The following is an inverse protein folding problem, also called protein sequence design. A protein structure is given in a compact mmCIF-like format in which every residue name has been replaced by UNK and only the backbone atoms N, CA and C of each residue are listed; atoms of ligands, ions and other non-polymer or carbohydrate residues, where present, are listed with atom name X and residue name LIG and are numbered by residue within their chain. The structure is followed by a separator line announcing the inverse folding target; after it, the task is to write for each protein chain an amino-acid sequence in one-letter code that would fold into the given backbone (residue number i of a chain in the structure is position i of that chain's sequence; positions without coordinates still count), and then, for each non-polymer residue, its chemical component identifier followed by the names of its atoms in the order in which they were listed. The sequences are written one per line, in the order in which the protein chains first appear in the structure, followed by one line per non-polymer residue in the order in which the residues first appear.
data_IF_777288840799
#
_entry.id   IF_777288840799
#
_cell.length_a   1.000
_cell.length_b   1.000
_cell.length_c   1.000
_cell.angle_alpha   90.00
_cell.angle_beta   90.00
_cell.angle_gamma   90.00
#
_symmetry.space_group_name_H-M   'P 1'
#
loop_
_entity.id
_entity.type
_entity.pdbx_description
1 polymer ?
#
# COMPACT_ATOMS: atom_id res chain seq x y z
N UNK A 1 34.34 18.70 2.14
CA UNK A 1 34.62 18.90 1.02
C UNK A 1 33.87 18.03 -0.13
N UNK A 2 33.44 16.68 0.58
CA UNK A 2 32.60 15.81 0.15
C UNK A 2 31.29 15.69 -0.11
N UNK A 3 30.32 16.20 0.77
CA UNK A 3 29.41 16.72 1.13
C UNK A 3 28.61 17.36 0.00
N UNK A 4 29.54 18.54 -0.38
CA UNK A 4 28.84 19.65 -1.50
C UNK A 4 28.53 19.17 -2.83
N UNK A 5 29.50 17.33 -2.92
CA UNK A 5 29.27 17.33 -4.75
C UNK A 5 27.69 16.78 -4.57
N UNK A 6 27.10 16.13 -3.52
CA UNK A 6 26.35 15.36 -3.36
C UNK A 6 25.29 16.59 -3.82
N UNK A 7 25.51 17.68 -3.60
CA UNK A 7 24.37 18.70 -3.81
C UNK A 7 24.04 18.57 -5.31
N UNK A 8 24.91 18.21 -5.87
CA UNK A 8 24.33 18.58 -7.57
C UNK A 8 23.46 17.31 -7.81
N UNK A 9 23.29 16.75 -6.95
CA UNK A 9 21.72 15.49 -7.33
C UNK A 9 20.98 16.40 -7.30
N UNK A 10 20.57 16.91 -6.55
CA UNK A 10 19.71 18.19 -6.04
C UNK A 10 19.29 18.63 -7.84
N UNK A 11 20.45 18.82 -8.29
CA UNK A 11 19.91 19.50 -9.79
C UNK A 11 19.63 18.20 -10.96
N UNK A 12 19.93 17.16 -11.02
CA UNK A 12 19.26 16.12 -11.37
C UNK A 12 17.39 16.01 -11.04
N UNK A 13 17.63 16.45 -10.06
CA UNK A 13 15.77 16.72 -9.13
C UNK A 13 15.35 17.55 -9.85
N UNK A 14 16.33 19.07 -10.07
CA UNK A 14 15.43 19.93 -11.06
C UNK A 14 15.18 19.47 -12.63
N UNK A 15 16.04 18.45 -13.11
CA UNK A 15 15.58 17.79 -14.44
C UNK A 15 14.19 16.88 -14.33
N UNK A 16 13.78 16.55 -13.48
CA UNK A 16 12.53 16.20 -13.33
C UNK A 16 11.45 16.65 -13.01
N UNK A 17 11.65 17.80 -12.58
CA UNK A 17 10.79 19.16 -12.38
C UNK A 17 10.39 19.59 -13.62
N UNK A 18 11.35 19.66 -14.53
CA UNK A 18 11.12 19.96 -15.76
C UNK A 18 10.53 19.31 -17.25
N UNK A 19 10.43 17.91 -16.47
CA UNK A 19 9.62 16.88 -17.97
C UNK A 19 8.13 17.46 -17.54
N UNK A 20 7.24 17.57 -18.24
CA UNK A 20 5.75 17.47 -18.32
C UNK A 20 4.61 17.01 -17.45
N UNK A 21 5.19 15.18 -18.24
CA UNK A 21 5.09 14.24 -17.69
C UNK A 21 4.94 14.17 -16.20
N UNK A 22 6.15 14.73 -15.14
CA UNK A 22 6.13 14.76 -13.49
C UNK A 22 5.05 15.91 -13.47
N UNK A 23 5.06 16.76 -13.99
CA UNK A 23 3.99 17.67 -13.77
C UNK A 23 2.68 17.33 -13.04
N UNK A 24 2.21 16.63 -14.44
CA UNK A 24 0.94 15.79 -14.46
C UNK A 24 0.99 14.94 -13.60
N UNK A 25 1.89 13.69 -12.85
CA UNK A 25 2.13 12.86 -12.07
C UNK A 25 1.47 13.67 -10.77
N UNK A 26 2.59 14.85 -10.35
CA UNK A 26 1.77 15.67 -9.37
C UNK A 26 0.74 15.88 -9.13
N UNK A 27 -0.29 16.74 -10.27
CA UNK A 27 -1.29 17.16 -10.45
C UNK A 27 -2.30 16.14 -9.72
N UNK A 28 -1.74 14.63 -10.37
CA UNK A 28 -2.88 14.00 -10.03
C UNK A 28 -3.30 13.16 -8.79
N UNK A 29 -1.70 13.26 -7.93
CA UNK A 29 -1.62 13.08 -6.26
C UNK A 29 -2.51 14.23 -5.68
N UNK A 30 -2.24 15.50 -6.32
CA UNK A 30 -2.17 16.35 -5.50
C UNK A 30 -4.25 16.75 -5.33
N UNK A 31 -4.55 16.35 -6.40
CA UNK A 31 -6.08 16.50 -6.93
C UNK A 31 -6.86 15.27 -6.06
N UNK A 32 -5.93 13.89 -6.37
CA UNK A 32 -6.78 12.67 -6.00
C UNK A 32 -6.82 12.71 -4.57
N UNK A 33 -5.89 13.50 -3.85
CA UNK A 33 -5.49 13.11 -2.47
C UNK A 33 -6.51 12.66 -1.80
N UNK A 34 -8.13 13.02 -1.95
CA UNK A 34 -8.80 12.40 -0.67
C UNK A 34 -9.10 11.11 -1.04
N UNK A 35 -9.30 10.95 -2.48
CA UNK A 35 -9.28 9.15 -2.64
C UNK A 35 -8.40 8.10 -1.94
N UNK A 36 -6.90 8.40 -2.18
CA UNK A 36 -6.14 8.08 -1.96
C UNK A 36 -5.94 7.90 -0.36
N UNK A 37 -5.93 9.11 0.48
CA UNK A 37 -6.13 9.00 1.95
C UNK A 37 -7.52 8.01 1.91
N UNK A 38 -8.60 7.87 1.79
CA UNK A 38 -9.26 7.02 2.07
C UNK A 38 -9.17 5.66 1.67
N UNK A 39 -8.29 5.35 0.99
CA UNK A 39 -7.67 4.07 0.18
C UNK A 39 -6.73 3.80 1.53
N UNK A 40 -5.96 4.77 2.23
CA UNK A 40 -5.01 4.29 3.08
C UNK A 40 -5.92 4.39 4.51
N UNK A 41 -6.75 4.36 4.42
CA UNK A 41 -7.58 4.46 5.48
C UNK A 41 -8.29 3.01 5.64
N UNK A 42 -8.55 2.55 4.45
CA UNK A 42 -9.46 1.51 4.60
C UNK A 42 -8.44 0.31 4.35
N UNK A 43 -7.15 0.47 4.05
CA UNK A 43 -5.92 -0.41 4.16
C UNK A 43 -5.93 -0.60 5.58
N UNK A 44 -5.57 0.75 6.57
CA UNK A 44 -5.12 0.17 7.85
C UNK A 44 -6.01 -0.44 8.13
N UNK A 45 -7.39 0.14 8.04
CA UNK A 45 -8.63 -0.86 8.81
C UNK A 45 -8.66 -2.29 8.37
N UNK A 46 -8.13 -2.66 7.23
CA UNK A 46 -8.68 -3.82 6.89
C UNK A 46 -7.09 -4.59 7.80
N UNK A 47 -5.69 -4.05 7.67
CA UNK A 47 -4.66 -4.56 8.49
C UNK A 47 -4.75 -4.83 10.01
N UNK A 48 -5.86 -3.72 10.69
CA UNK A 48 -6.02 -4.00 11.91
C UNK A 48 -7.18 -4.92 12.10
N UNK A 49 -8.01 -5.17 10.96
CA UNK A 49 -9.21 -6.04 11.78
C UNK A 49 -8.50 -7.43 11.35
N UNK A 50 -8.18 -7.86 10.27
CA UNK A 50 -7.70 -9.04 10.21
C UNK A 50 -6.66 -9.55 11.11
N UNK A 51 -5.46 -8.60 11.19
CA UNK A 51 -4.76 -8.99 12.70
C UNK A 51 -5.75 -9.40 14.18
N UNK A 52 -6.29 -8.50 14.09
CA UNK A 52 -6.91 -9.05 15.67
C UNK A 52 -8.14 -10.18 15.21
N UNK A 53 -8.68 -10.32 14.37
CA UNK A 53 -9.18 -11.76 14.02
C UNK A 53 -8.00 -12.55 14.07
N UNK A 54 -7.20 -12.62 13.33
CA UNK A 54 -5.87 -14.40 13.86
C UNK A 54 -5.42 -14.03 14.66
N UNK A 55 -5.11 -12.91 15.60
CA UNK A 55 -4.85 -13.24 16.68
C UNK A 55 -5.48 -14.11 17.93
N UNK A 56 -6.86 -14.00 17.72
CA UNK A 56 -7.93 -14.60 18.47
C UNK A 56 -8.19 -15.58 18.16
N UNK A 57 -7.82 -15.98 16.92
CA UNK A 57 -8.41 -17.32 16.43
C UNK A 57 -6.94 -18.82 16.28
N UNK A 58 -5.99 -17.86 16.08
CA UNK A 58 -4.59 -18.71 16.36
C UNK A 58 -3.48 -18.11 17.46
N UNK A 59 -4.06 -18.09 18.17
CA UNK A 59 -3.32 -18.06 19.57
C UNK A 59 -1.40 -18.43 19.57
N UNK A 60 -1.34 -19.24 19.13
CA UNK A 60 -0.15 -20.38 19.17
C UNK A 60 0.75 -19.67 17.88
N UNK A 61 -0.04 -19.12 16.65
CA UNK A 61 0.80 -19.22 15.57
C UNK A 61 1.50 -18.03 15.71
N UNK A 62 0.85 -17.15 16.44
CA UNK A 62 1.32 -15.40 16.45
C UNK A 62 2.14 -15.55 17.87
N UNK A 63 3.02 -14.93 18.07
CA UNK A 63 3.60 -14.73 19.50
C UNK A 63 3.09 -13.16 20.21
N UNK A 64 3.06 -12.31 18.71
CA UNK A 64 2.83 -11.08 19.30
C UNK A 64 1.22 -10.59 18.43
N UNK A 65 0.57 -9.64 18.91
CA UNK A 65 -0.54 -8.49 18.10
C UNK A 65 0.99 -7.58 17.16
N UNK A 66 1.95 -7.47 17.02
CA UNK A 66 2.71 -6.57 16.02
C UNK A 66 2.47 -7.70 15.03
N UNK A 67 2.92 -9.22 15.15
CA UNK A 67 3.30 -10.27 14.46
C UNK A 67 2.30 -10.33 13.10
N UNK A 68 0.77 -10.46 14.34
CA UNK A 68 -0.44 -10.35 13.36
C UNK A 68 -0.52 -9.26 12.40
N UNK A 69 -0.54 -8.24 13.12
CA UNK A 69 -0.18 -6.49 12.00
C UNK A 69 1.03 -6.97 11.03
N UNK A 70 2.05 -7.59 10.83
CA UNK A 70 3.44 -8.10 10.10
C UNK A 70 2.56 -8.79 8.82
N UNK A 71 1.78 -9.74 9.26
CA UNK A 71 1.19 -11.05 8.57
C UNK A 71 0.16 -10.48 7.67
N UNK A 72 -0.67 -9.42 8.32
CA UNK A 72 -1.97 -8.86 7.56
C UNK A 72 -1.54 -7.46 7.01
N UNK A 73 -0.11 -6.98 6.68
CA UNK A 73 0.36 -6.30 6.10
C UNK A 73 0.78 -7.30 4.82
N UNK A 74 1.89 -7.90 4.80
CA UNK A 74 2.31 -8.96 3.83
C UNK A 74 1.18 -9.61 3.01
N UNK A 75 0.02 -9.79 3.52
CA UNK A 75 -0.94 -10.22 3.09
C UNK A 75 -1.66 -9.45 2.17
N UNK A 76 -1.87 -8.44 2.88
CA UNK A 76 -2.86 -7.12 1.84
C UNK A 76 -2.12 -6.52 0.49
N UNK A 77 -0.80 -6.87 0.74
CA UNK A 77 0.32 -6.54 -0.30
C UNK A 77 1.00 -7.57 -1.03
N UNK A 78 -0.03 -8.69 -1.10
CA UNK A 78 0.11 -9.90 -1.72
C UNK A 78 1.73 -10.74 -1.73
N UNK A 79 2.43 -10.10 -1.02
CA UNK A 79 3.89 -10.53 -1.00
C UNK A 79 4.26 -11.80 -0.20
N UNK A 80 3.25 -11.94 0.72
CA UNK A 80 2.67 -13.67 1.05
C UNK A 80 4.22 -14.41 1.53
N UNK A 81 5.37 -13.75 2.16
CA UNK A 81 6.35 -14.15 2.27
C UNK A 81 6.18 -15.71 2.79
N UNK A 82 5.51 -15.88 3.76
CA UNK A 82 5.52 -17.44 4.42
C UNK A 82 6.11 -17.53 5.34
N UNK A 83 6.88 -16.48 6.26
CA UNK A 83 7.12 -16.88 7.40
C UNK A 83 6.90 -17.20 8.73
N UNK A 84 5.68 -16.21 8.72
CA UNK A 84 4.16 -16.31 9.69
C UNK A 84 2.91 -16.43 8.78
N UNK A 85 2.13 -17.67 9.35
CA UNK A 85 0.99 -17.91 8.71
C UNK A 85 -0.19 -18.90 9.72
N UNK A 86 -1.16 -18.47 9.55
CA UNK A 86 -2.22 -19.35 10.70
C UNK A 86 -2.06 -20.84 9.83
N UNK A 87 -2.26 -21.64 10.85
CA UNK A 87 -2.02 -23.13 10.86
C UNK A 87 -3.10 -24.07 11.00
N UNK A 88 -4.29 -23.34 11.69
CA UNK A 88 -5.70 -24.02 11.90
C UNK A 88 -6.51 -24.02 10.68
N UNK A 89 -7.08 -24.75 10.23
CA UNK A 89 -8.07 -25.04 9.39
C UNK A 89 -8.95 -23.72 9.13
N UNK A 90 -9.25 -23.21 10.59
CA UNK A 90 -9.49 -21.69 10.74
C UNK A 90 -9.41 -20.95 10.01
N UNK A 91 -8.14 -20.65 10.36
CA UNK A 91 -7.15 -19.86 10.03
C UNK A 91 -7.18 -19.32 8.92
N UNK A 92 -6.94 -20.63 8.23
CA UNK A 92 -6.81 -20.90 6.67
C UNK A 92 -8.17 -20.44 5.85
N UNK A 93 -8.76 -20.83 6.28
CA UNK A 93 -10.13 -20.49 5.88
C UNK A 93 -10.60 -18.30 5.96
N UNK A 94 -10.02 -17.92 7.21
CA UNK A 94 -9.75 -16.17 7.17
C UNK A 94 -9.27 -15.66 6.27
N UNK A 95 -7.78 -16.81 5.97
CA UNK A 95 -7.17 -16.18 5.34
C UNK A 95 -7.51 -16.32 4.01
N UNK A 96 -8.26 -16.95 3.50
CA UNK A 96 -8.45 -17.35 1.93
C UNK A 96 -9.44 -16.24 1.65
N UNK A 97 -10.40 -16.06 2.87
CA UNK A 97 -11.55 -14.30 2.25
C UNK A 97 -10.01 -13.46 2.28
N UNK A 98 -9.89 -13.23 3.47
CA UNK A 98 -9.11 -12.04 3.68
C UNK A 98 -8.02 -11.41 1.77
N UNK A 99 -7.73 -12.39 1.61
CA UNK A 99 -6.94 -12.76 -0.09
C UNK A 99 -7.92 -12.05 -0.83
N UNK A 100 -9.05 -12.19 -0.72
CA UNK A 100 -10.16 -11.58 -1.91
C UNK A 100 -10.46 -10.05 -1.51
N UNK A 101 -10.32 -10.08 -0.33
CA UNK A 101 -10.74 -8.25 -0.32
C UNK A 101 -9.39 -7.50 -0.34
N UNK A 102 -8.27 -8.16 -0.01
CA UNK A 102 -7.32 -7.50 -0.16
C UNK A 102 -6.72 -6.91 -1.58
N UNK A 103 -7.04 -8.25 -2.14
CA UNK A 103 -6.79 -7.90 -3.78
C UNK A 103 -7.48 -6.75 -4.30
N UNK A 104 -9.12 -6.86 -3.70
CA UNK A 104 -9.81 -5.42 -3.60
C UNK A 104 -9.19 -3.83 -3.57
N UNK A 105 -8.71 -4.09 -1.99
CA UNK A 105 -8.28 -2.73 -1.64
C UNK A 105 -6.85 -2.26 -2.43
N UNK A 106 -5.99 -3.49 -2.85
CA UNK A 106 -4.89 -2.94 -3.37
C UNK A 106 -5.20 -2.42 -5.10
N UNK A 107 -6.27 -2.84 -5.12
CA UNK A 107 -6.75 -2.35 -7.12
C UNK A 107 -7.10 -0.76 -7.02
N UNK A 108 -7.42 -0.48 -5.76
CA UNK A 108 -7.85 0.70 -5.86
C UNK A 108 -7.20 2.70 -6.05
N UNK A 109 -5.92 2.19 -5.38
CA UNK A 109 -4.70 3.47 -5.89
C UNK A 109 -4.45 3.35 -7.30
N UNK A 110 -3.87 2.26 -7.77
CA UNK A 110 -4.02 1.91 -8.97
C UNK A 110 -4.81 2.90 -10.39
N UNK A 111 -5.95 2.52 -9.79
CA UNK A 111 -7.09 2.60 -10.69
C UNK A 111 -7.60 4.21 -10.30
N UNK A 112 -7.60 4.54 -8.97
CA UNK A 112 -7.35 6.36 -8.74
C UNK A 112 -6.45 6.65 -9.50
N UNK A 113 -4.67 6.69 -9.30
CA UNK A 113 -4.34 7.28 -10.38
C UNK A 113 -4.17 7.09 -12.15
N UNK A 114 -4.59 6.28 -12.29
CA UNK A 114 -4.43 5.81 -14.06
C UNK A 114 -6.07 6.77 -14.33
N UNK A 115 -6.96 7.18 -13.66
CA UNK A 115 -8.19 7.68 -14.13
C UNK A 115 -7.41 9.34 -13.80
N UNK A 116 -7.20 9.79 -12.82
CA UNK A 116 -6.78 11.08 -12.33
C UNK A 116 -5.33 11.04 -14.07
N UNK A 117 -4.72 10.83 -14.06
CA UNK A 117 -3.30 10.60 -15.15
C UNK A 117 -4.20 10.71 -16.47
N UNK A 118 -5.39 10.36 -16.79
CA UNK A 118 -6.06 9.87 -18.27
C UNK A 118 -6.96 11.52 -18.05
N UNK A 119 -7.07 11.92 -17.05
CA UNK A 119 -8.04 13.13 -16.82
C UNK A 119 -7.05 14.46 -16.79
N UNK A 120 -5.52 14.43 -16.55
CA UNK A 120 -5.26 15.48 -16.66
C UNK A 120 -4.34 15.30 -17.84
N UNK A 121 -4.14 14.21 -18.38
CA UNK A 121 -3.36 14.09 -19.79
C UNK A 121 -3.71 14.59 -21.03
N UNK A 122 -5.34 14.61 -20.54
CA UNK A 122 -6.42 15.26 -22.00
C UNK A 122 -6.73 16.80 -21.94
N UNK A 123 -6.57 17.19 -20.54
CA UNK A 123 -6.36 18.42 -20.24
C UNK A 123 -5.58 19.82 -20.94
N UNK A 124 -4.33 19.50 -21.74
CA UNK A 124 -2.75 19.74 -21.82
C UNK A 124 -2.81 19.50 -23.40
#
# INVERSE_FOLDING_TARGET
MRMIRSLRVFRAFKFLRYSRNFEIIINVFKKQRGLLFAVCVLAMGYVLISALVIFNVEPDSFDTFFEAIYWATVSLTTMGYGDIYPITTFGRIITMISAIFGIAIIALPAGIITAGYIEESNKN
#
